data_IF_333012403552
#
_entry.id   IF_333012403552
#
_cell.length_a   1.000
_cell.length_b   1.000
_cell.length_c   1.000
_cell.angle_alpha   90.00
_cell.angle_beta   90.00
_cell.angle_gamma   90.00
#
_symmetry.space_group_name_H-M   'P 1'
#
loop_
_entity.id
_entity.type
_entity.pdbx_description
1 polymer ?
#
# COMPACT_ATOMS: atom_id res chain seq x y z
N UNK A 1 28.96 -1.98 -17.76
CA UNK A 1 28.71 -2.07 -16.03
C UNK A 1 27.19 -2.15 -16.07
N UNK A 2 26.69 -3.93 -15.43
CA UNK A 2 25.21 -3.63 -15.90
C UNK A 2 24.48 -3.69 -14.41
N UNK A 3 24.20 -2.72 -14.01
CA UNK A 3 23.03 -3.43 -12.58
C UNK A 3 22.16 -4.32 -12.81
N UNK A 4 22.54 -5.16 -12.55
CA UNK A 4 21.75 -6.42 -11.84
C UNK A 4 20.69 -5.53 -10.93
N UNK A 5 19.70 -5.31 -11.39
CA UNK A 5 18.52 -4.88 -10.19
C UNK A 5 17.81 -6.40 -9.57
N UNK A 6 18.97 -6.39 -8.06
CA UNK A 6 18.72 -7.35 -7.31
C UNK A 6 16.97 -7.45 -7.29
N UNK A 7 16.86 -8.89 -7.35
CA UNK A 7 15.55 -9.72 -6.82
C UNK A 7 14.35 -9.09 -6.22
N UNK A 8 13.14 -9.20 -7.56
CA UNK A 8 11.76 -8.27 -6.89
C UNK A 8 11.70 -9.31 -5.28
N UNK A 9 11.30 -8.22 -4.30
CA UNK A 9 11.06 -8.78 -3.32
C UNK A 9 10.25 -10.48 -3.02
N UNK A 10 10.65 -11.30 -2.73
CA UNK A 10 10.28 -12.41 -2.33
C UNK A 10 9.12 -12.40 -1.56
N UNK A 11 8.81 -11.71 -0.81
CA UNK A 11 7.61 -11.73 0.01
C UNK A 11 6.84 -9.97 -0.84
N UNK A 12 5.34 -10.41 -1.16
CA UNK A 12 4.69 -9.20 -1.73
C UNK A 12 4.79 -7.97 -1.22
N UNK A 13 4.73 -8.59 0.66
CA UNK A 13 4.00 -7.55 1.56
C UNK A 13 5.07 -6.63 1.83
N UNK A 14 6.41 -6.82 1.94
CA UNK A 14 7.38 -6.22 2.25
C UNK A 14 7.65 -5.05 1.05
N UNK A 15 7.17 -5.47 -0.28
CA UNK A 15 7.05 -4.56 -1.41
C UNK A 15 6.64 -3.45 -1.41
N UNK A 16 4.93 -4.06 -0.72
CA UNK A 16 4.26 -2.81 -0.33
C UNK A 16 5.06 -1.76 0.48
N UNK A 17 5.40 -2.22 1.64
CA UNK A 17 5.60 -1.53 2.70
C UNK A 17 6.87 -0.31 2.31
N UNK A 18 7.89 -0.91 1.72
CA UNK A 18 8.95 0.15 1.33
C UNK A 18 8.47 0.66 -0.01
N UNK A 19 7.59 0.69 -0.58
CA UNK A 19 7.03 1.23 -2.00
C UNK A 19 5.89 2.51 -1.47
N UNK A 20 5.25 2.21 0.12
CA UNK A 20 4.68 3.26 0.60
C UNK A 20 5.61 4.46 1.26
N UNK A 21 6.86 3.76 1.99
CA UNK A 21 7.87 4.81 2.71
C UNK A 21 8.56 5.58 1.13
N UNK A 22 8.90 4.79 -0.01
CA UNK A 22 9.71 5.41 -0.93
C UNK A 22 9.07 6.73 -1.16
N UNK A 23 7.64 6.72 -1.02
CA UNK A 23 6.81 8.31 -1.78
C UNK A 23 7.49 9.44 -1.32
N UNK A 24 8.04 9.49 -0.38
CA UNK A 24 8.33 10.35 0.74
C UNK A 24 10.15 11.29 0.26
N UNK A 25 10.51 10.08 -0.64
CA UNK A 25 11.56 10.41 -1.58
C UNK A 25 11.58 11.33 -2.56
N UNK A 26 10.04 11.38 -3.28
CA UNK A 26 10.08 12.18 -4.33
C UNK A 26 9.63 13.40 -3.54
N UNK A 27 9.82 13.86 -2.45
CA UNK A 27 9.08 15.12 -1.80
C UNK A 27 10.56 15.97 -1.55
N UNK A 28 10.43 17.17 -1.86
CA UNK A 28 11.72 17.90 -1.25
C UNK A 28 11.55 17.96 0.16
N UNK A 29 12.33 17.78 1.22
CA UNK A 29 12.18 18.13 2.46
C UNK A 29 11.58 16.91 2.92
N UNK A 30 10.90 16.11 2.58
CA UNK A 30 9.81 15.31 3.18
C UNK A 30 10.53 13.74 4.15
N UNK A 31 11.59 15.04 5.05
CA UNK A 31 11.95 13.70 6.32
C UNK A 31 10.91 13.36 7.21
N UNK A 32 9.62 14.68 7.87
CA UNK A 32 8.86 14.79 8.86
C UNK A 32 7.86 13.31 7.81
N UNK A 33 7.64 13.37 6.44
CA UNK A 33 6.67 12.73 5.71
C UNK A 33 7.30 11.31 5.76
N UNK A 34 8.58 10.94 5.31
CA UNK A 34 9.30 9.25 5.80
C UNK A 34 8.63 9.07 6.93
N UNK A 35 9.02 10.12 8.31
CA UNK A 35 8.85 9.01 9.53
C UNK A 35 7.24 8.65 10.32
N UNK A 36 6.26 9.61 9.27
CA UNK A 36 4.80 9.25 9.09
C UNK A 36 4.58 8.15 8.52
N UNK A 37 5.05 7.83 7.56
CA UNK A 37 5.01 6.69 6.51
C UNK A 37 5.38 5.65 7.00
N UNK A 38 6.61 5.52 7.87
CA UNK A 38 7.34 4.36 8.12
C UNK A 38 6.57 3.91 9.77
N UNK A 39 5.62 4.84 10.13
CA UNK A 39 4.55 4.67 11.31
C UNK A 39 3.66 4.14 11.18
N UNK A 40 3.66 4.44 9.99
CA UNK A 40 1.88 4.00 8.99
C UNK A 40 2.53 2.73 8.26
N UNK A 41 3.69 2.31 7.92
CA UNK A 41 3.72 1.39 7.23
C UNK A 41 4.35 0.02 8.30
N UNK A 42 4.94 0.82 9.47
CA UNK A 42 5.35 -0.62 10.68
C UNK A 42 3.19 -0.86 11.54
N UNK A 43 2.94 0.08 11.12
CA UNK A 43 1.49 -0.45 11.87
C UNK A 43 0.65 -1.20 10.91
N UNK A 44 0.66 -0.90 9.42
CA UNK A 44 0.43 -2.33 8.27
C UNK A 44 1.01 -3.50 8.62
N UNK A 45 1.98 -3.36 8.93
CA UNK A 45 2.84 -4.68 8.96
C UNK A 45 2.44 -5.63 10.25
N UNK A 46 1.72 -4.64 11.40
CA UNK A 46 1.56 -5.28 12.79
C UNK A 46 0.04 -5.60 12.45
N UNK A 47 -0.36 -4.97 12.16
CA UNK A 47 -1.82 -6.12 11.65
C UNK A 47 -2.33 -7.01 10.63
N UNK A 48 -0.98 -7.16 10.18
CA UNK A 48 -0.85 -7.85 8.95
C UNK A 48 -1.77 -7.30 7.89
N UNK A 49 -2.12 -6.14 7.86
CA UNK A 49 -2.98 -5.61 6.05
C UNK A 49 -2.67 -6.18 4.79
N UNK A 50 -1.52 -6.07 4.83
CA UNK A 50 -0.78 -6.61 3.30
C UNK A 50 -0.41 -8.06 3.26
N UNK A 51 -0.61 -8.42 4.37
CA UNK A 51 -0.42 -10.33 4.18
C UNK A 51 -1.27 -11.15 3.06
N UNK A 52 -2.51 -10.90 2.96
CA UNK A 52 -3.31 -11.19 1.40
C UNK A 52 -2.28 -10.84 0.04
N UNK A 53 -1.81 -9.86 -0.07
CA UNK A 53 -0.88 -9.59 -1.04
C UNK A 53 -0.18 -11.31 -2.03
N UNK A 54 -0.49 -11.31 -3.20
CA UNK A 54 0.14 -12.54 -3.88
C UNK A 54 1.32 -12.19 -4.73
N UNK A 55 1.68 -10.94 -5.60
CA UNK A 55 2.21 -10.86 -6.62
C UNK A 55 2.94 -9.36 -5.98
N UNK A 56 4.24 -8.95 -6.72
CA UNK A 56 4.55 -7.62 -6.54
C UNK A 56 3.48 -6.89 -7.43
N UNK A 57 3.07 -7.13 -8.52
CA UNK A 57 2.33 -6.00 -9.20
C UNK A 57 1.16 -5.63 -8.51
N UNK A 58 0.80 -6.79 -7.47
CA UNK A 58 -0.56 -6.01 -6.41
C UNK A 58 0.17 -5.52 -5.63
N UNK A 59 0.92 -6.00 -5.19
CA UNK A 59 1.82 -5.01 -3.96
C UNK A 59 2.41 -3.59 -4.28
N UNK A 60 2.48 -3.55 -5.21
CA UNK A 60 2.46 -1.85 -6.39
C UNK A 60 1.61 -1.66 -6.38
N UNK A 61 0.34 -1.77 -7.15
CA UNK A 61 -0.99 -1.43 -6.86
C UNK A 61 -1.53 -0.73 -5.37
N UNK A 62 -1.51 -2.14 -4.68
CA UNK A 62 -2.09 -1.61 -3.26
C UNK A 62 -0.66 -0.28 -2.64
N UNK A 63 0.39 -0.70 -2.88
CA UNK A 63 1.34 0.76 -1.87
C UNK A 63 0.62 2.08 -2.89
N UNK A 64 0.73 2.30 -4.35
CA UNK A 64 0.45 3.05 -4.58
C UNK A 64 -1.53 3.60 -3.82
N UNK A 65 -2.18 2.89 -4.07
CA UNK A 65 -3.48 2.90 -3.73
C UNK A 65 -3.56 3.68 -2.42
N UNK A 66 -2.93 3.35 -1.65
CA UNK A 66 -2.96 3.20 -0.21
C UNK A 66 -2.18 4.98 -0.10
N UNK A 67 -1.60 5.20 -0.65
CA UNK A 67 -0.22 6.08 -0.30
C UNK A 67 -1.14 7.08 -1.03
N UNK A 68 -1.87 6.94 -2.56
CA UNK A 68 -2.76 8.32 -2.37
C UNK A 68 -4.10 8.45 -1.61
N UNK A 69 -4.20 7.62 -1.43
CA UNK A 69 -5.81 7.75 -0.56
C UNK A 69 -5.39 8.28 1.21
N UNK A 70 -3.96 8.35 1.25
CA UNK A 70 -3.25 8.62 2.65
C UNK A 70 -3.04 9.98 2.45
N UNK A 71 -2.40 10.45 1.55
CA UNK A 71 -1.71 11.86 1.30
C UNK A 71 -2.77 12.48 0.36
N UNK A 72 -3.56 12.27 -0.23
CA UNK A 72 -4.68 13.34 -1.09
C UNK A 72 -5.90 13.43 -0.90
N UNK A 73 -6.75 11.97 -0.45
CA UNK A 73 -8.15 12.26 -0.07
C UNK A 73 -8.57 13.20 0.94
N UNK A 74 -10.04 13.69 0.91
CA UNK A 74 -10.17 14.18 2.45
C UNK A 74 -10.47 12.91 3.28
N UNK A 75 -11.14 12.25 2.83
CA UNK A 75 -11.51 10.80 3.32
C UNK A 75 -11.03 9.74 3.40
N UNK A 76 -9.90 8.78 3.55
CA UNK A 76 -8.75 8.33 3.34
C UNK A 76 -9.64 6.75 3.57
N UNK A 77 -10.18 6.68 4.69
CA UNK A 77 -10.96 5.39 5.46
C UNK A 77 -11.92 5.26 4.09
N UNK A 78 -12.91 6.23 4.12
CA UNK A 78 -14.07 5.80 3.33
C UNK A 78 -13.64 5.69 1.56
N UNK A 79 -12.44 6.01 1.17
CA UNK A 79 -11.90 6.00 -0.63
C UNK A 79 -11.34 4.76 -0.39
N UNK A 80 -11.04 4.35 0.23
CA UNK A 80 -10.07 2.97 0.58
C UNK A 80 -11.04 1.99 0.93
N UNK A 81 -12.80 1.77 1.01
CA UNK A 81 -13.12 1.46 1.79
C UNK A 81 -14.05 1.00 0.36
N UNK A 82 -14.24 2.39 -0.50
CA UNK A 82 -14.70 2.11 -2.11
C UNK A 82 -14.39 1.63 -3.22
N UNK A 83 -12.56 1.15 -3.02
CA UNK A 83 -11.66 0.88 -3.82
C UNK A 83 -11.80 -0.92 -3.57
N UNK A 84 -11.55 -1.36 -2.27
CA UNK A 84 -11.93 -2.46 -1.95
C UNK A 84 -13.29 -3.24 -2.41
N UNK A 85 -14.24 -2.44 -2.14
CA UNK A 85 -15.55 -2.74 -3.15
C UNK A 85 -15.55 -3.47 -4.70
N UNK A 86 -14.69 -2.04 -5.21
CA UNK A 86 -14.46 -2.04 -6.59
C UNK A 86 -13.55 -3.35 -7.11
N UNK A 87 -12.82 -3.76 -6.47
CA UNK A 87 -11.90 -4.66 -6.91
C UNK A 87 -12.50 -6.05 -6.33
N UNK A 88 -13.53 -6.40 -5.39
CA UNK A 88 -14.51 -7.58 -5.46
C UNK A 88 -15.65 -7.44 -6.16
N UNK A 89 -16.12 -6.16 -6.87
CA UNK A 89 -16.69 -6.33 -7.77
C UNK A 89 -16.43 -6.49 -9.40
N UNK A 90 -14.92 -7.28 -9.54
CA UNK A 90 -14.02 -6.89 -10.99
C UNK A 90 -14.26 -5.55 -11.70
N UNK A 91 -14.46 -4.46 -11.03
CA UNK A 91 -14.53 -3.42 -12.04
C UNK A 91 -12.61 -3.23 -12.19
N UNK A 92 -11.89 -3.52 -11.95
CA UNK A 92 -10.51 -3.60 -12.55
C UNK A 92 -9.56 -5.26 -12.27
N UNK A 93 -9.04 -5.20 -13.60
CA UNK A 93 -8.12 -6.14 -13.98
C UNK A 93 -6.97 -6.08 -12.73
N UNK A 94 -6.48 -7.14 -12.32
CA UNK A 94 -5.88 -7.56 -11.43
C UNK A 94 -5.46 -8.90 -11.14
N UNK A 95 -4.10 -9.50 -11.01
CA UNK A 95 -4.18 -10.93 -10.23
C UNK A 95 -4.82 -11.50 -9.34
N UNK A 96 -4.67 -10.64 -8.19
CA UNK A 96 -5.69 -11.42 -7.03
C UNK A 96 -6.31 -9.76 -6.34
N UNK A 97 -7.59 -9.87 -6.94
CA UNK A 97 -8.45 -8.79 -6.66
C UNK A 97 -9.16 -9.05 -5.30
N UNK A 98 -9.05 -10.08 -4.35
CA UNK A 98 -9.04 -10.55 -3.24
C UNK A 98 -8.22 -10.18 -2.19
N UNK A 99 -6.92 -10.10 -2.77
CA UNK A 99 -5.70 -9.98 -1.80
C UNK A 99 -6.09 -8.26 -1.71
N UNK A 100 -5.81 -7.88 -3.14
CA UNK A 100 -6.06 -6.75 -2.83
C UNK A 100 -7.10 -6.12 -2.15
N UNK A 101 -8.14 -6.22 -2.06
CA UNK A 101 -8.97 -5.67 -1.39
C UNK A 101 -9.31 -6.09 0.28
N UNK A 102 -8.86 -7.14 0.29
CA UNK A 102 -8.23 -6.93 1.80
C UNK A 102 -7.33 -6.21 2.04
N UNK A 103 -6.46 -6.28 1.49
CA UNK A 103 -5.28 -4.79 1.72
C UNK A 103 -5.50 -3.60 2.32
N UNK A 104 -6.40 -3.01 0.97
CA UNK A 104 -7.28 -1.99 1.50
C UNK A 104 -7.97 -1.85 2.64
N UNK A 105 -9.18 -2.79 2.89
CA UNK A 105 -9.73 -2.71 3.80
C UNK A 105 -9.00 -2.76 4.91
N UNK A 106 -7.73 -3.66 5.22
CA UNK A 106 -6.62 -3.39 6.24
C UNK A 106 -6.03 -2.26 6.84
N UNK A 107 -6.07 -1.94 5.05
CA UNK A 107 -5.04 -0.51 5.52
C UNK A 107 -5.85 0.99 6.19
N UNK A 108 -7.37 1.10 5.62
CA UNK A 108 -8.85 1.62 5.86
C UNK A 108 -8.49 1.39 7.34
N UNK A 109 -8.72 0.20 8.34
CA UNK A 109 -8.38 -0.21 9.60
C UNK A 109 -7.63 0.65 10.43
N UNK A 110 -6.57 0.71 9.68
CA UNK A 110 -4.91 0.88 10.22
C UNK A 110 -5.29 2.72 10.51
N UNK A 111 -5.87 3.18 9.31
CA UNK A 111 -6.16 4.85 9.08
C UNK A 111 -7.22 5.52 10.26
N UNK A 112 -8.27 4.57 10.61
CA UNK A 112 -9.64 4.72 11.04
C UNK A 112 -8.79 4.65 12.79
N UNK A 113 -7.66 4.25 13.29
CA UNK A 113 -7.18 4.14 14.33
C UNK A 113 -6.04 5.61 14.46
N UNK A 114 -5.73 5.98 14.03
CA UNK A 114 -4.96 7.19 13.87
C UNK A 114 -5.32 8.55 14.01
#
# INVERSE_FOLDING_TARGET
MTITVDTPPTNPETAALDLIVRIAESVAGGAALRASLQDFAGALHIEGALSGLSTTDDARLAAATIAEAACTADDPVGALRIRAAAFRAGCWDCADPRGLAQALDGAATVLDML
#
